data_IF_406719476466
#
_entry.id   IF_406719476466
#
_cell.length_a   1.000
_cell.length_b   1.000
_cell.length_c   1.000
_cell.angle_alpha   90.00
_cell.angle_beta   90.00
_cell.angle_gamma   90.00
#
_symmetry.space_group_name_H-M   'P 1'
#
loop_
_entity.id
_entity.type
_entity.pdbx_description
1 polymer ?
#
# COMPACT_ATOMS: atom_id res chain seq x y z
N UNK A 1 -33.89 -4.37 -15.40
CA UNK A 1 -33.01 -5.03 -16.49
C UNK A 1 -32.18 -5.95 -16.56
N UNK A 2 -31.22 -5.27 -15.71
CA UNK A 2 -29.81 -5.75 -15.27
C UNK A 2 -29.48 -6.97 -14.72
N UNK A 3 -30.77 -8.06 -13.92
CA UNK A 3 -30.52 -9.09 -12.62
C UNK A 3 -30.85 -10.15 -13.73
N UNK A 4 -31.98 -10.00 -15.04
CA UNK A 4 -32.98 -11.12 -15.36
C UNK A 4 -31.25 -12.54 -16.29
N UNK A 5 -30.37 -11.83 -16.72
CA UNK A 5 -29.84 -12.99 -17.45
C UNK A 5 -28.89 -13.13 -16.21
N UNK A 6 -28.37 -13.19 -15.29
CA UNK A 6 -27.75 -13.62 -14.09
C UNK A 6 -28.94 -14.41 -12.96
N UNK A 7 -29.74 -14.06 -12.86
CA UNK A 7 -30.63 -15.39 -12.45
C UNK A 7 -30.84 -16.58 -13.30
N UNK A 8 -30.88 -16.09 -14.42
CA UNK A 8 -30.80 -17.37 -15.59
C UNK A 8 -29.93 -17.87 -15.95
N UNK A 9 -28.60 -17.34 -15.83
CA UNK A 9 -26.87 -17.82 -15.73
C UNK A 9 -27.32 -19.22 -14.08
N UNK A 10 -27.48 -18.89 -13.37
CA UNK A 10 -27.53 -19.45 -12.40
C UNK A 10 -28.90 -20.60 -12.19
N UNK A 11 -29.60 -19.99 -12.64
CA UNK A 11 -30.70 -21.72 -12.95
C UNK A 11 -30.18 -22.63 -14.21
N UNK A 12 -29.58 -22.01 -15.02
CA UNK A 12 -28.57 -22.86 -16.38
C UNK A 12 -27.36 -23.61 -15.11
N UNK A 13 -26.75 -22.93 -14.49
CA UNK A 13 -25.48 -23.57 -13.65
C UNK A 13 -26.43 -25.16 -12.67
N UNK A 14 -27.72 -24.44 -12.06
CA UNK A 14 -28.27 -25.79 -11.04
C UNK A 14 -28.67 -27.03 -11.80
N UNK A 15 -29.16 -26.30 -13.24
CA UNK A 15 -29.50 -27.38 -14.24
C UNK A 15 -28.67 -28.50 -14.75
N UNK A 16 -27.43 -27.59 -14.79
CA UNK A 16 -25.86 -28.63 -15.48
C UNK A 16 -25.60 -29.29 -14.27
N UNK A 17 -25.33 -29.29 -12.86
CA UNK A 17 -25.16 -30.12 -12.42
C UNK A 17 -26.02 -31.07 -11.15
N UNK A 18 -27.12 -31.30 -12.34
CA UNK A 18 -28.02 -32.33 -11.74
C UNK A 18 -27.61 -34.04 -12.74
N UNK A 19 -27.68 -34.76 -12.26
CA UNK A 19 -27.47 -36.61 -12.68
C UNK A 19 -28.10 -36.34 -13.82
N UNK A 20 -28.83 -35.89 -14.16
CA UNK A 20 -30.15 -35.99 -15.55
C UNK A 20 -29.21 -35.66 -16.96
N UNK A 21 -29.54 -36.62 -17.56
CA UNK A 21 -28.86 -36.45 -18.59
C UNK A 21 -29.98 -34.93 -19.62
N UNK A 22 -31.50 -34.96 -19.43
CA UNK A 22 -32.24 -34.03 -19.85
C UNK A 22 -32.18 -32.81 -18.96
N UNK A 23 -32.16 -33.14 -17.83
CA UNK A 23 -31.54 -31.32 -17.13
C UNK A 23 -30.10 -30.60 -17.18
N UNK A 24 -29.08 -31.55 -17.60
CA UNK A 24 -28.12 -31.22 -18.71
C UNK A 24 -27.75 -30.73 -19.67
N UNK A 25 -29.28 -31.30 -20.54
CA UNK A 25 -29.70 -30.51 -22.18
C UNK A 25 -30.00 -29.49 -21.44
N UNK A 26 -31.20 -28.90 -20.57
CA UNK A 26 -31.87 -27.99 -20.54
C UNK A 26 -30.78 -26.95 -19.88
N UNK A 27 -29.80 -27.00 -18.82
CA UNK A 27 -28.69 -26.44 -18.23
C UNK A 27 -27.86 -25.69 -19.48
N UNK A 28 -27.62 -26.55 -20.62
CA UNK A 28 -26.76 -25.85 -21.60
C UNK A 28 -27.68 -25.29 -22.30
N UNK A 29 -28.70 -25.34 -22.76
CA UNK A 29 -29.65 -24.84 -23.69
C UNK A 29 -30.26 -23.25 -23.23
N UNK A 30 -30.29 -23.48 -21.54
CA UNK A 30 -29.94 -22.12 -20.80
C UNK A 30 -29.33 -21.40 -20.90
N UNK A 31 -28.08 -21.74 -21.11
CA UNK A 31 -26.52 -21.08 -20.88
C UNK A 31 -26.46 -20.29 -22.20
N UNK A 32 -26.81 -20.99 -23.11
CA UNK A 32 -26.49 -21.08 -24.88
C UNK A 32 -27.81 -19.54 -24.46
N UNK A 33 -28.50 -19.44 -24.69
CA UNK A 33 -29.80 -18.46 -24.34
C UNK A 33 -29.42 -17.68 -23.56
N UNK A 34 -28.70 -17.69 -21.92
CA UNK A 34 -28.09 -16.47 -21.39
C UNK A 34 -27.06 -16.07 -22.25
N UNK A 35 -26.25 -16.61 -23.08
CA UNK A 35 -25.00 -15.75 -24.14
C UNK A 35 -25.83 -15.19 -24.89
N UNK A 36 -26.61 -15.55 -25.89
CA UNK A 36 -27.70 -15.12 -27.02
C UNK A 36 -28.29 -14.06 -26.65
N UNK A 37 -28.79 -13.78 -25.49
CA UNK A 37 -29.28 -12.36 -24.89
C UNK A 37 -28.59 -11.50 -23.88
N UNK A 38 -27.44 -12.00 -23.76
CA UNK A 38 -26.16 -10.99 -23.03
C UNK A 38 -25.50 -10.21 -24.42
N UNK A 39 -25.13 -11.22 -25.24
CA UNK A 39 -24.54 -10.61 -26.20
C UNK A 39 -24.32 -11.17 -27.43
N UNK A 40 -24.91 -10.82 -28.84
CA UNK A 40 -25.29 -11.46 -29.95
C UNK A 40 -23.90 -11.41 -30.58
N UNK A 41 -22.51 -10.55 -30.62
CA UNK A 41 -21.67 -10.47 -31.60
C UNK A 41 -20.43 -10.91 -30.84
N UNK A 42 -20.05 -11.27 -29.51
CA UNK A 42 -19.09 -10.77 -29.04
C UNK A 42 -18.14 -12.25 -28.40
N UNK A 43 -18.00 -13.30 -29.61
CA UNK A 43 -17.36 -14.62 -28.61
C UNK A 43 -15.63 -14.11 -29.58
N UNK A 44 -15.01 -14.05 -28.52
CA UNK A 44 -13.61 -13.97 -29.06
C UNK A 44 -13.36 -15.82 -29.19
N UNK A 45 -13.48 -16.07 -30.47
CA UNK A 45 -13.50 -17.45 -31.28
C UNK A 45 -12.11 -18.11 -30.93
N UNK A 46 -10.88 -17.55 -30.38
CA UNK A 46 -9.73 -18.45 -30.27
C UNK A 46 -9.75 -18.57 -28.57
N UNK A 47 -9.93 -18.06 -27.66
CA UNK A 47 -9.93 -18.28 -26.41
C UNK A 47 -11.42 -19.63 -25.99
N UNK A 48 -12.67 -19.34 -26.41
CA UNK A 48 -13.17 -20.41 -26.35
C UNK A 48 -13.44 -21.32 -27.24
N UNK A 49 -12.83 -20.95 -28.13
CA UNK A 49 -12.21 -22.70 -29.04
C UNK A 49 -10.88 -23.36 -27.97
N UNK A 50 -9.93 -22.88 -27.45
CA UNK A 50 -8.70 -23.50 -26.17
C UNK A 50 -9.63 -24.50 -25.36
N UNK A 51 -10.94 -23.63 -24.47
CA UNK A 51 -11.02 -23.83 -23.34
C UNK A 51 -12.03 -24.82 -23.77
N UNK A 52 -13.17 -24.98 -24.84
CA UNK A 52 -14.07 -25.83 -25.21
C UNK A 52 -13.28 -27.56 -25.57
N UNK A 53 -12.01 -27.22 -26.51
CA UNK A 53 -11.12 -28.63 -26.74
C UNK A 53 -10.54 -29.05 -25.62
N UNK A 54 -10.10 -28.27 -23.83
CA UNK A 54 -9.81 -28.93 -23.01
C UNK A 54 -11.13 -29.53 -22.32
N UNK A 55 -12.09 -29.19 -22.66
CA UNK A 55 -12.93 -29.34 -21.94
C UNK A 55 -13.72 -30.87 -22.53
N UNK A 56 -13.59 -30.90 -23.78
CA UNK A 56 -13.93 -32.14 -24.64
C UNK A 56 -12.68 -33.39 -24.48
N UNK A 57 -11.30 -32.90 -24.39
CA UNK A 57 -10.12 -34.05 -23.83
C UNK A 57 -10.47 -33.91 -22.15
N UNK A 58 -10.87 -33.26 -21.54
CA UNK A 58 -11.01 -34.19 -19.94
C UNK A 58 -12.48 -35.12 -19.91
N UNK A 59 -13.38 -34.82 -21.23
CA UNK A 59 -14.79 -35.86 -21.04
C UNK A 59 -14.38 -36.90 -21.80
N UNK A 60 -13.43 -36.97 -23.02
CA UNK A 60 -12.66 -37.92 -23.74
C UNK A 60 -11.73 -38.87 -22.56
N UNK A 61 -10.96 -38.58 -21.89
CA UNK A 61 -10.29 -38.94 -21.20
C UNK A 61 -11.43 -39.69 -19.75
N UNK A 62 -12.23 -39.16 -19.46
CA UNK A 62 -13.35 -39.85 -18.71
C UNK A 62 -14.00 -40.63 -18.88
N UNK A 63 -14.50 -40.91 -20.03
CA UNK A 63 -15.26 -41.39 -21.17
C UNK A 63 -14.69 -43.19 -21.17
N UNK A 64 -12.74 -42.59 -21.53
CA UNK A 64 -12.36 -44.00 -21.70
C UNK A 64 -11.93 -44.37 -20.70
N UNK A 65 -11.80 -44.52 -19.38
CA UNK A 65 -11.43 -44.73 -18.15
C UNK A 65 -12.69 -45.84 -17.91
N UNK A 66 -14.14 -44.81 -17.85
CA UNK A 66 -15.03 -45.62 -17.30
C UNK A 66 -15.43 -46.91 -18.58
N UNK A 67 -15.50 -46.68 -19.93
CA UNK A 67 -15.37 -47.10 -21.07
C UNK A 67 -14.64 -48.55 -20.85
N UNK A 68 -13.30 -48.85 -19.72
CA UNK A 68 -12.35 -49.89 -19.65
C UNK A 68 -12.74 -50.35 -18.53
N UNK A 69 -13.93 -49.88 -17.44
CA UNK A 69 -13.81 -50.66 -16.04
C UNK A 69 -15.79 -51.31 -16.27
N UNK A 70 -16.43 -50.16 -16.94
CA UNK A 70 -17.59 -50.20 -17.03
C UNK A 70 -18.99 -50.23 -18.56
N UNK A 71 -17.50 -50.77 -19.49
CA UNK A 71 -17.74 -50.86 -20.94
C UNK A 71 -18.63 -49.58 -21.62
N UNK A 72 -18.30 -49.42 -22.89
CA UNK A 72 -18.15 -48.60 -23.76
C UNK A 72 -19.71 -47.55 -23.71
N UNK A 73 -20.73 -48.14 -23.58
CA UNK A 73 -21.83 -47.72 -23.28
C UNK A 73 -21.86 -46.83 -22.38
N UNK A 74 -21.54 -47.26 -21.38
CA UNK A 74 -21.82 -46.34 -19.78
C UNK A 74 -20.68 -45.30 -20.15
N UNK A 75 -18.91 -45.67 -20.44
CA UNK A 75 -18.38 -44.76 -20.95
C UNK A 75 -18.63 -43.77 -21.64
N UNK A 76 -19.67 -43.85 -22.65
CA UNK A 76 -20.01 -42.80 -24.02
C UNK A 76 -20.76 -42.26 -22.96
N UNK A 77 -21.85 -42.71 -22.39
CA UNK A 77 -22.73 -41.70 -21.20
C UNK A 77 -21.87 -40.84 -20.40
N UNK A 78 -21.54 -41.76 -19.57
CA UNK A 78 -20.41 -40.42 -18.74
C UNK A 78 -19.48 -39.48 -19.52
N UNK A 79 -18.70 -39.93 -20.41
CA UNK A 79 -17.94 -38.84 -20.58
C UNK A 79 -19.00 -37.95 -21.69
N UNK A 80 -20.25 -38.15 -22.16
CA UNK A 80 -21.02 -36.67 -22.52
C UNK A 80 -21.65 -36.28 -21.11
N UNK A 81 -22.22 -36.43 -20.18
CA UNK A 81 -22.59 -36.26 -18.95
C UNK A 81 -21.38 -34.87 -18.57
N UNK A 82 -19.84 -35.13 -18.45
CA UNK A 82 -18.76 -34.44 -18.25
C UNK A 82 -19.08 -33.49 -19.06
N UNK A 83 -18.84 -33.41 -20.83
CA UNK A 83 -18.67 -32.87 -21.68
C UNK A 83 -19.78 -31.70 -20.94
N UNK A 84 -20.79 -31.85 -21.28
CA UNK A 84 -22.29 -30.89 -21.46
C UNK A 84 -22.08 -30.37 -19.78
N UNK A 85 -21.73 -30.87 -18.64
CA UNK A 85 -21.51 -29.85 -17.54
C UNK A 85 -20.16 -28.68 -17.58
N UNK A 86 -19.12 -29.31 -18.25
CA UNK A 86 -18.16 -28.07 -18.42
C UNK A 86 -18.85 -27.43 -19.30
N UNK A 87 -19.00 -27.35 -20.59
CA UNK A 87 -19.63 -26.82 -21.49
C UNK A 87 -20.63 -25.72 -21.10
N UNK A 88 -21.57 -26.28 -20.38
CA UNK A 88 -22.33 -25.09 -19.59
C UNK A 88 -21.61 -24.38 -18.50
N UNK A 89 -21.13 -24.63 -17.97
CA UNK A 89 -19.82 -23.92 -16.17
C UNK A 89 -19.42 -22.94 -17.26
N UNK A 90 -18.52 -23.26 -18.32
CA UNK A 90 -17.61 -22.59 -19.56
C UNK A 90 -18.44 -21.34 -19.99
N UNK A 91 -19.96 -21.40 -20.27
CA UNK A 91 -20.93 -20.24 -20.92
C UNK A 91 -21.69 -19.90 -19.77
N UNK A 92 -21.86 -19.94 -18.53
CA UNK A 92 -22.15 -19.32 -17.37
C UNK A 92 -20.88 -18.47 -17.06
N UNK A 93 -19.67 -19.38 -16.38
CA UNK A 93 -18.81 -18.69 -16.30
C UNK A 93 -18.04 -17.22 -17.17
N UNK A 94 -18.79 -17.61 -18.78
CA UNK A 94 -18.17 -16.26 -20.03
C UNK A 94 -18.96 -15.22 -19.30
N UNK A 95 -20.52 -15.63 -19.28
CA UNK A 95 -21.58 -14.37 -18.94
C UNK A 95 -21.37 -13.92 -17.78
N UNK A 96 -20.93 -14.51 -16.56
CA UNK A 96 -20.62 -14.24 -15.29
C UNK A 96 -19.26 -13.19 -14.66
N UNK A 97 -18.22 -13.54 -15.50
CA UNK A 97 -16.94 -12.85 -15.57
C UNK A 97 -16.96 -11.57 -15.95
N UNK A 98 -17.66 -11.11 -17.12
CA UNK A 98 -17.76 -10.26 -17.86
C UNK A 98 -19.12 -9.48 -17.29
N UNK A 99 -20.25 -9.62 -16.35
CA UNK A 99 -20.72 -8.81 -15.69
C UNK A 99 -20.31 -8.49 -13.79
N UNK A 100 -19.35 -9.32 -13.78
CA UNK A 100 -18.98 -8.95 -12.11
C UNK A 100 -17.50 -7.80 -12.40
N UNK A 101 -18.63 -6.76 -11.49
CA UNK A 101 -17.42 -5.91 -11.53
C UNK A 101 -16.68 -5.90 -10.32
N UNK A 102 -15.63 -5.01 -9.51
CA UNK A 102 -14.90 -5.58 -8.73
C UNK A 102 -15.97 -4.42 -6.94
N UNK A 103 -16.75 -3.88 -7.33
CA UNK A 103 -17.83 -3.12 -6.79
C UNK A 103 -19.18 -4.24 -6.60
N UNK A 104 -19.29 -5.25 -6.89
CA UNK A 104 -20.39 -6.53 -6.68
C UNK A 104 -19.11 -7.31 -5.97
N UNK A 105 -18.07 -7.72 -6.25
CA UNK A 105 -17.66 -8.45 -5.65
C UNK A 105 -17.03 -7.94 -3.89
N UNK A 106 -16.87 -6.61 -3.90
CA UNK A 106 -17.01 -5.69 -2.73
C UNK A 106 -18.24 -6.08 -2.18
N UNK A 107 -19.19 -5.88 -2.77
CA UNK A 107 -21.08 -5.44 -1.96
C UNK A 107 -21.14 -7.55 -1.38
N UNK A 108 -20.40 -8.42 -2.14
CA UNK A 108 -20.98 -9.75 -1.98
C UNK A 108 -19.86 -10.75 -0.46
N UNK A 109 -19.03 -9.79 -0.63
CA UNK A 109 -17.62 -9.86 0.23
C UNK A 109 -18.32 -9.25 1.38
N UNK A 110 -18.96 -8.16 1.62
CA UNK A 110 -20.15 -7.64 2.44
C UNK A 110 -21.01 -8.54 3.20
N UNK A 111 -21.36 -8.84 2.31
CA UNK A 111 -22.88 -9.63 3.12
C UNK A 111 -22.48 -10.77 3.43
N UNK A 112 -21.27 -11.49 3.12
CA UNK A 112 -20.96 -12.63 3.50
C UNK A 112 -19.99 -12.49 4.82
N UNK A 113 -20.02 -11.28 5.22
CA UNK A 113 -19.49 -10.67 6.77
C UNK A 113 -17.57 -10.89 6.23
N UNK A 114 -17.27 -10.64 5.03
CA UNK A 114 -16.04 -10.61 5.50
C UNK A 114 -15.36 -9.71 4.65
N UNK A 115 -15.61 -8.11 5.16
CA UNK A 115 -15.34 -7.25 4.44
C UNK A 115 -14.16 -6.96 3.97
N UNK A 116 -13.05 -7.14 5.01
CA UNK A 116 -11.63 -7.31 4.56
C UNK A 116 -10.69 -7.86 3.45
N UNK A 117 -11.46 -9.13 3.29
CA UNK A 117 -11.30 -9.89 2.09
C UNK A 117 -12.13 -9.21 0.64
N UNK A 118 -12.93 -8.43 0.88
CA UNK A 118 -13.84 -8.14 -0.24
C UNK A 118 -12.87 -6.84 -0.51
N UNK A 119 -12.52 -6.08 0.10
CA UNK A 119 -11.46 -4.70 0.24
C UNK A 119 -10.14 -5.38 -0.59
N UNK A 120 -9.10 -6.52 -0.01
CA UNK A 120 -8.33 -7.18 -0.67
C UNK A 120 -8.32 -7.06 -2.25
N UNK A 121 -9.51 -7.82 -2.29
CA UNK A 121 -9.87 -8.52 -3.60
C UNK A 121 -9.81 -7.71 -4.67
N UNK A 122 -10.62 -6.52 -4.51
CA UNK A 122 -10.98 -5.69 -5.09
C UNK A 122 -9.73 -4.67 -5.61
N UNK A 123 -9.05 -4.09 -4.42
CA UNK A 123 -7.79 -3.69 -4.77
C UNK A 123 -6.71 -4.28 -5.33
N UNK A 124 -6.66 -5.75 -5.43
CA UNK A 124 -5.87 -6.61 -6.37
C UNK A 124 -6.36 -6.75 -7.53
N UNK A 125 -7.97 -6.75 -7.75
CA UNK A 125 -8.37 -6.62 -9.43
C UNK A 125 -8.52 -5.07 -10.02
N UNK A 126 -8.48 -4.45 -9.35
CA UNK A 126 -8.14 -2.97 -9.88
C UNK A 126 -6.42 -2.67 -10.02
N UNK A 127 -5.87 -3.56 -9.37
CA UNK A 127 -4.51 -3.08 -9.63
C UNK A 127 -4.08 -4.00 -10.90
N UNK A 128 -4.83 -5.35 -11.34
CA UNK A 128 -4.07 -6.03 -12.20
C UNK A 128 -4.18 -5.91 -14.07
N UNK A 129 -4.68 -4.81 -14.28
CA UNK A 129 -4.33 -4.02 -15.40
C UNK A 129 -3.19 -3.34 -15.67
N UNK A 130 -2.72 -2.74 -14.73
CA UNK A 130 -1.46 -2.03 -14.39
C UNK A 130 -0.43 -3.44 -13.98
N UNK A 131 -0.54 -4.18 -13.46
CA UNK A 131 0.60 -5.14 -13.48
C UNK A 131 0.85 -5.96 -14.97
N UNK A 132 -0.38 -6.17 -15.48
CA UNK A 132 -0.31 -7.17 -16.87
C UNK A 132 0.32 -6.29 -17.60
N UNK A 133 0.15 -4.42 -18.03
CA UNK A 133 1.03 -3.74 -18.94
C UNK A 133 2.63 -3.51 -18.36
N UNK A 134 2.86 -3.07 -17.30
CA UNK A 134 4.22 -3.24 -16.15
C UNK A 134 5.06 -4.89 -16.63
N UNK A 135 4.75 -5.67 -16.51
CA UNK A 135 4.53 -6.78 -16.76
C UNK A 135 5.15 -7.41 -18.26
N UNK A 136 4.43 -7.17 -19.65
CA UNK A 136 4.66 -6.73 -20.69
C UNK A 136 5.86 -6.00 -21.33
N UNK A 137 5.51 -4.60 -21.02
CA UNK A 137 7.06 -3.51 -21.25
C UNK A 137 8.21 -4.29 -20.48
N UNK A 138 8.28 -5.06 -19.46
CA UNK A 138 9.48 -5.12 -18.86
C UNK A 138 9.81 -6.85 -19.91
N UNK A 139 8.98 -7.30 -20.58
CA UNK A 139 8.98 -8.66 -20.98
C UNK A 139 9.79 -7.90 -22.36
N UNK A 140 8.75 -7.18 -23.01
CA UNK A 140 9.49 -6.42 -24.41
C UNK A 140 10.88 -5.90 -24.17
N UNK A 141 11.06 -5.24 -23.02
CA UNK A 141 12.70 -5.14 -22.62
C UNK A 141 13.93 -5.66 -22.62
N UNK A 142 13.15 -6.97 -21.91
CA UNK A 142 14.10 -8.11 -21.81
C UNK A 142 14.22 -8.90 -22.86
N UNK A 143 12.95 -8.60 -23.90
CA UNK A 143 13.44 -9.30 -24.90
C UNK A 143 14.63 -8.59 -26.10
N UNK A 144 14.26 -7.24 -25.91
CA UNK A 144 15.30 -6.49 -26.88
C UNK A 144 16.84 -6.74 -26.09
N UNK A 145 16.69 -6.50 -24.97
CA UNK A 145 18.28 -6.58 -24.67
C UNK A 145 18.99 -8.28 -24.64
N UNK A 146 18.05 -9.25 -24.48
CA UNK A 146 18.44 -10.27 -24.81
C UNK A 146 19.03 -10.55 -26.54
N UNK A 147 18.47 -9.71 -27.44
CA UNK A 147 18.49 -9.74 -28.88
C UNK A 147 17.72 -11.11 -29.33
N UNK A 148 17.00 -11.95 -29.29
CA UNK A 148 16.06 -12.42 -29.17
C UNK A 148 14.69 -12.55 -29.08
N UNK A 149 13.76 -13.35 -30.02
CA UNK A 149 12.21 -12.74 -29.94
C UNK A 149 11.43 -13.45 -28.78
N UNK A 150 12.44 -14.25 -27.96
CA UNK A 150 11.75 -14.48 -26.27
C UNK A 150 12.93 -14.83 -25.45
N UNK A 151 12.77 -14.11 -24.45
CA UNK A 151 12.79 -14.30 -22.75
C UNK A 151 13.26 -16.22 -22.41
N UNK A 152 14.23 -15.84 -22.04
CA UNK A 152 14.46 -17.70 -21.48
C UNK A 152 13.91 -17.71 -20.22
N UNK A 153 13.58 -19.12 -19.33
CA UNK A 153 13.18 -18.85 -18.00
C UNK A 153 14.18 -18.64 -16.88
N UNK A 154 15.01 -18.12 -17.53
CA UNK A 154 16.76 -17.34 -16.33
C UNK A 154 16.13 -16.22 -16.26
N UNK A 155 15.56 -15.45 -17.05
CA UNK A 155 14.93 -13.67 -16.90
C UNK A 155 13.92 -13.93 -16.07
N UNK A 156 13.18 -14.65 -15.34
CA UNK A 156 12.06 -14.47 -14.88
C UNK A 156 12.49 -14.20 -13.52
N UNK A 157 13.72 -14.17 -12.44
CA UNK A 157 13.87 -13.71 -11.59
C UNK A 157 13.97 -11.79 -11.91
N UNK A 158 14.80 -11.16 -12.76
CA UNK A 158 14.73 -9.83 -12.95
C UNK A 158 13.60 -9.36 -13.64
N UNK A 159 12.27 -10.35 -14.68
CA UNK A 159 10.93 -9.85 -14.46
C UNK A 159 10.24 -9.42 -12.89
N UNK A 160 10.30 -11.00 -11.77
CA UNK A 160 9.65 -10.76 -10.85
C UNK A 160 10.28 -9.68 -10.28
N UNK A 161 11.73 -9.15 -10.12
CA UNK A 161 12.04 -7.84 -9.11
C UNK A 161 11.62 -6.58 -9.57
N UNK A 162 11.39 -6.55 -10.73
CA UNK A 162 10.08 -5.38 -11.77
C UNK A 162 9.08 -5.30 -11.73
N UNK A 163 8.42 -6.53 -11.26
CA UNK A 163 6.86 -6.36 -10.72
C UNK A 163 6.79 -6.03 -9.50
N UNK A 164 7.52 -6.73 -8.57
CA UNK A 164 7.53 -6.98 -7.13
C UNK A 164 8.18 -5.25 -6.90
N UNK A 165 8.56 -4.76 -7.27
CA UNK A 165 9.08 -3.49 -7.11
C UNK A 165 7.82 -1.87 -7.52
N UNK A 166 7.00 -2.81 -8.54
CA UNK A 166 5.82 -2.39 -9.35
C UNK A 166 4.51 -2.14 -8.16
N UNK A 167 4.27 -3.83 -8.21
CA UNK A 167 3.18 -3.91 -7.28
C UNK A 167 3.63 -3.14 -5.94
N UNK A 168 4.83 -3.12 -5.00
CA UNK A 168 4.64 -2.20 -4.17
C UNK A 168 4.40 -1.13 -3.94
N UNK A 169 4.74 -0.40 -5.41
CA UNK A 169 4.64 1.05 -5.20
C UNK A 169 2.81 1.44 -5.64
N UNK A 170 2.02 0.33 -6.24
CA UNK A 170 1.05 0.26 -6.22
C UNK A 170 0.17 0.26 -5.03
N UNK A 171 0.64 -0.95 -4.16
CA UNK A 171 0.26 -1.01 -3.39
C UNK A 171 0.36 0.57 -1.55
N UNK A 172 1.91 0.73 -2.06
CA UNK A 172 1.61 2.05 -1.38
C UNK A 172 0.48 3.61 -2.07
N UNK A 173 0.74 3.41 -3.02
CA UNK A 173 -0.64 4.38 -3.49
C UNK A 173 -1.83 4.18 -3.49
N UNK A 174 -2.22 2.64 -3.23
CA UNK A 174 -3.49 2.38 -3.11
C UNK A 174 -3.64 2.17 -1.74
N UNK A 175 -2.90 2.52 -0.94
CA UNK A 175 -3.02 2.30 1.09
C UNK A 175 -3.28 3.98 1.19
N UNK A 176 -2.67 4.38 0.69
CA UNK A 176 -2.49 6.28 0.39
C UNK A 176 -4.27 6.83 -0.02
N UNK A 177 -4.51 6.23 -1.18
CA UNK A 177 -5.86 6.53 -1.19
C UNK A 177 -6.97 6.20 0.00
N UNK A 178 -6.56 4.71 0.00
CA UNK A 178 -7.66 4.37 0.90
C UNK A 178 -7.65 5.01 2.55
N UNK A 179 -6.17 5.35 2.94
CA UNK A 179 -6.15 6.39 4.45
C UNK A 179 -6.85 7.29 4.28
N UNK A 180 -6.77 8.39 2.87
CA UNK A 180 -7.45 9.57 2.90
C UNK A 180 -9.02 9.42 2.69
N UNK A 181 -9.66 7.89 2.29
CA UNK A 181 -11.36 7.84 2.87
C UNK A 181 -11.52 7.26 3.43
N UNK A 182 -10.87 7.37 4.90
CA UNK A 182 -11.45 7.09 6.16
C UNK A 182 -11.43 5.29 6.46
N UNK A 183 -11.26 4.32 5.78
CA UNK A 183 -10.73 3.42 5.45
C UNK A 183 -10.31 2.54 6.73
N UNK A 184 -10.38 3.05 8.02
CA UNK A 184 -9.75 2.40 9.60
C UNK A 184 -9.47 1.31 9.45
N UNK A 185 -10.60 0.66 9.11
CA UNK A 185 -10.63 -0.96 10.09
C UNK A 185 -9.49 -1.97 9.40
N UNK A 186 -8.92 -1.47 8.69
CA UNK A 186 -7.25 -2.35 8.28
C UNK A 186 -6.46 -2.20 9.76
N UNK A 187 -6.64 -1.25 10.10
CA UNK A 187 -5.27 -0.38 10.85
C UNK A 187 -5.51 -0.56 12.97
N UNK A 188 -6.70 -0.79 13.18
CA UNK A 188 -6.89 -0.83 14.60
C UNK A 188 -6.38 -2.02 15.20
N UNK A 189 -5.03 -1.62 15.96
CA UNK A 189 -4.52 -2.96 16.98
C UNK A 189 -5.29 -2.87 18.03
N UNK A 190 -5.17 -4.26 18.02
CA UNK A 190 -6.43 -4.99 19.19
C UNK A 190 -6.01 -4.73 20.71
N UNK A 191 -4.75 -3.78 21.01
CA UNK A 191 -4.22 -3.51 22.25
C UNK A 191 -4.24 -2.52 22.69
N UNK A 192 -4.70 -1.92 23.60
CA UNK A 192 -5.21 -0.64 23.96
C UNK A 192 -3.99 0.42 24.13
N UNK A 193 -4.82 1.62 23.78
CA UNK A 193 -4.01 3.17 23.80
C UNK A 193 -3.80 3.33 24.89
N UNK A 194 -1.74 3.79 25.04
CA UNK A 194 -1.41 4.93 25.41
C UNK A 194 -1.37 5.77 25.31
N UNK A 195 -1.82 7.00 25.95
CA UNK A 195 -1.81 8.40 25.73
C UNK A 195 -0.90 9.10 25.07
N UNK A 196 -1.07 9.02 24.12
CA UNK A 196 0.32 9.60 22.83
C UNK A 196 0.32 11.10 23.33
N UNK A 197 1.20 11.63 23.18
CA UNK A 197 1.51 12.94 23.37
C UNK A 197 1.02 14.11 22.20
N UNK A 198 0.65 15.19 22.21
CA UNK A 198 0.84 15.98 21.39
C UNK A 198 1.76 15.83 19.93
N UNK A 199 1.14 15.66 18.40
CA UNK A 199 1.57 15.71 17.74
C UNK A 199 1.22 16.69 17.06
N UNK A 200 2.48 17.30 16.07
CA UNK A 200 2.57 18.20 15.00
C UNK A 200 3.45 17.68 13.63
N UNK A 201 2.66 17.43 12.82
CA UNK A 201 3.15 16.47 11.81
C UNK A 201 3.14 18.10 10.92
N UNK A 202 4.56 18.17 10.14
CA UNK A 202 5.09 19.42 9.34
C UNK A 202 5.25 18.15 7.87
N UNK A 203 4.37 18.44 6.91
CA UNK A 203 3.71 17.48 5.64
C UNK A 203 4.34 18.19 4.62
N UNK A 204 4.76 17.55 3.44
CA UNK A 204 4.80 18.57 2.26
C UNK A 204 5.41 17.08 1.15
N UNK A 205 5.31 17.88 0.27
CA UNK A 205 6.52 16.72 -1.01
C UNK A 205 7.81 16.78 -0.84
N UNK A 206 8.29 15.76 -1.46
CA UNK A 206 9.48 15.41 -1.49
C UNK A 206 11.06 16.77 -1.63
N UNK A 207 11.43 17.38 -1.09
CA UNK A 207 12.11 18.62 -1.61
C UNK A 207 11.77 20.01 -1.40
N UNK A 208 10.21 20.04 -0.84
CA UNK A 208 9.61 21.43 -0.59
C UNK A 208 9.53 22.10 0.14
N UNK A 209 10.96 21.55 1.34
CA UNK A 209 11.45 22.66 2.40
C UNK A 209 11.44 22.17 3.67
N UNK A 210 10.56 21.04 4.01
CA UNK A 210 10.32 20.74 5.24
C UNK A 210 11.32 20.63 6.14
N UNK A 211 12.73 20.27 6.23
CA UNK A 211 13.79 20.25 6.67
C UNK A 211 13.96 21.43 7.15
N UNK A 212 14.56 22.52 6.04
CA UNK A 212 14.55 24.17 5.92
C UNK A 212 13.59 24.51 7.32
N UNK A 213 12.33 24.15 7.01
CA UNK A 213 11.26 24.81 7.86
C UNK A 213 11.39 24.42 9.25
N UNK A 214 11.78 22.75 9.26
CA UNK A 214 12.07 21.95 11.11
C UNK A 214 13.17 22.63 11.55
N UNK A 215 14.33 23.40 10.77
CA UNK A 215 15.32 23.43 11.33
C UNK A 215 14.97 25.20 11.77
N UNK A 216 14.83 26.24 11.22
CA UNK A 216 14.30 27.56 11.37
C UNK A 216 13.47 27.48 12.91
N UNK A 217 12.38 26.98 12.77
CA UNK A 217 11.48 26.49 13.82
C UNK A 217 12.09 25.93 14.93
N UNK A 218 12.90 25.01 15.10
CA UNK A 218 14.15 24.54 16.11
C UNK A 218 14.59 25.92 16.56
N UNK A 219 15.78 26.41 15.62
CA UNK A 219 16.29 27.56 16.12
C UNK A 219 15.07 28.45 16.97
N UNK A 220 14.01 28.98 16.62
CA UNK A 220 13.09 29.93 17.22
C UNK A 220 12.74 29.32 18.64
N UNK A 221 12.09 27.99 18.36
CA UNK A 221 11.99 27.05 19.13
C UNK A 221 13.17 27.13 20.75
N UNK A 222 14.20 26.53 20.38
CA UNK A 222 15.71 26.87 21.13
C UNK A 222 15.88 27.92 21.94
N UNK A 223 15.58 28.97 20.70
CA UNK A 223 15.88 30.62 21.53
C UNK A 223 14.61 30.71 22.76
N UNK A 224 13.66 30.42 22.15
CA UNK A 224 12.70 30.79 23.29
C UNK A 224 12.60 29.60 24.68
N UNK A 225 13.55 28.61 24.80
CA UNK A 225 13.89 28.03 26.02
C UNK A 225 13.09 26.99 25.92
N UNK A 226 12.56 26.25 24.73
CA UNK A 226 11.79 25.30 25.06
C UNK A 226 13.24 23.57 25.39
N UNK A 227 12.64 23.00 25.67
CA UNK A 227 13.85 21.80 26.12
C UNK A 227 13.82 20.53 24.59
N UNK A 228 14.19 21.22 24.10
CA UNK A 228 14.37 20.82 22.29
C UNK A 228 15.26 19.71 22.22
N UNK A 229 15.35 18.65 21.59
CA UNK A 229 15.80 17.57 21.41
C UNK A 229 15.73 16.55 20.39
N UNK A 230 16.45 15.70 19.91
CA UNK A 230 16.35 14.59 18.38
C UNK A 230 17.07 15.35 17.12
N UNK A 231 16.60 15.17 15.78
CA UNK A 231 17.45 15.50 14.78
C UNK A 231 16.25 15.56 13.63
N UNK A 232 17.54 16.73 12.41
CA UNK A 232 16.80 16.76 11.57
C UNK A 232 17.92 16.37 10.67
N UNK A 233 17.42 16.17 9.57
CA UNK A 233 18.27 15.42 8.24
C UNK A 233 18.76 16.53 7.12
N UNK A 234 19.44 17.33 7.06
CA UNK A 234 19.94 18.37 6.13
C UNK A 234 20.55 18.03 5.23
N UNK A 235 20.21 18.54 3.63
CA UNK A 235 20.95 17.79 2.57
C UNK A 235 22.24 18.13 2.66
N UNK A 236 22.89 17.42 2.30
CA UNK A 236 24.51 17.32 2.12
C UNK A 236 24.72 17.74 0.30
N UNK A 237 25.44 19.02 0.44
CA UNK A 237 25.60 19.67 -1.04
C UNK A 237 27.22 19.94 -1.26
N UNK A 238 27.37 19.44 -2.02
CA UNK A 238 29.19 19.58 -2.62
C UNK A 238 29.53 20.47 -4.02
N UNK A 239 29.57 21.33 -4.40
CA UNK A 239 29.65 22.48 -5.53
C UNK A 239 28.55 22.45 -5.96
N UNK A 240 27.31 23.12 -4.84
CA UNK A 240 26.15 23.58 -5.31
C UNK A 240 25.15 22.11 -5.52
N UNK A 241 25.52 20.82 -5.92
CA UNK A 241 24.63 20.15 -5.52
C UNK A 241 24.56 18.57 -4.69
N UNK A 242 23.18 18.51 -4.49
CA UNK A 242 22.92 17.57 -3.02
C UNK A 242 23.94 16.21 -3.41
N UNK A 243 24.57 15.90 -2.87
CA UNK A 243 25.34 14.70 -2.63
C UNK A 243 24.63 13.60 -1.91
N UNK A 244 24.12 13.96 -0.41
CA UNK A 244 23.89 13.54 0.52
C UNK A 244 23.00 13.65 1.21
N UNK A 245 23.17 13.10 2.65
CA UNK A 245 22.07 13.84 3.57
C UNK A 245 23.00 13.55 4.78
N UNK A 246 23.18 14.59 6.00
CA UNK A 246 23.45 14.37 7.24
C UNK A 246 22.40 14.31 8.03
N UNK A 247 23.07 13.79 9.82
CA UNK A 247 22.08 13.63 10.97
C UNK A 247 22.92 15.50 11.57
N UNK A 248 21.85 16.09 12.23
CA UNK A 248 21.94 16.99 12.93
C UNK A 248 20.80 16.30 14.02
N UNK A 249 21.98 16.92 15.87
CA UNK A 249 21.63 16.86 16.88
C UNK A 249 20.84 17.52 17.04
N UNK A 250 19.84 18.36 17.31
CA UNK A 250 19.45 19.47 17.28
C UNK A 250 19.64 20.10 19.02
N UNK A 251 19.89 19.26 19.90
CA UNK A 251 20.47 19.78 21.67
C UNK A 251 22.24 20.19 21.35
N UNK A 252 22.99 18.96 20.54
CA UNK A 252 24.27 19.08 20.92
C UNK A 252 24.70 19.94 19.19
N UNK A 253 23.73 20.11 18.45
CA UNK A 253 24.61 20.64 16.94
C UNK A 253 25.46 19.96 16.45
N UNK A 254 25.70 18.58 17.00
CA UNK A 254 27.05 17.79 16.31
C UNK A 254 25.64 17.60 15.21
N UNK A 255 26.85 16.94 13.85
CA UNK A 255 26.70 16.53 12.58
C UNK A 255 26.98 15.09 12.35
N UNK A 256 26.65 14.28 11.50
CA UNK A 256 27.51 12.86 10.74
C UNK A 256 26.54 13.04 9.41
N UNK A 257 27.07 12.21 8.70
CA UNK A 257 26.90 11.94 7.65
C UNK A 257 25.93 10.21 7.57
N UNK A 258 24.59 10.57 7.26
CA UNK A 258 23.66 9.57 7.62
C UNK A 258 23.96 9.25 5.71
N UNK A 259 23.86 9.25 4.55
CA UNK A 259 23.94 8.99 3.48
C UNK A 259 24.50 9.54 2.49
N UNK A 260 25.10 8.79 1.42
CA UNK A 260 26.02 9.68 0.17
C UNK A 260 25.58 8.79 -1.06
N UNK A 261 25.23 9.76 -1.88
CA UNK A 261 24.67 9.74 -3.12
C UNK A 261 25.97 8.58 -3.79
N UNK A 262 25.77 7.37 -4.41
CA UNK A 262 26.35 6.17 -4.77
C UNK A 262 25.94 6.00 -6.20
N UNK A 263 24.68 6.14 -6.79
CA UNK A 263 24.11 5.76 -7.97
C UNK A 263 23.25 4.82 -7.61
N UNK A 264 21.95 4.37 -8.42
CA UNK A 264 21.59 3.10 -8.02
C UNK A 264 21.95 1.46 -8.21
N UNK A 265 23.29 1.32 -9.06
CA UNK A 265 23.42 0.44 -9.21
C UNK A 265 24.47 -0.10 -8.08
N UNK A 266 24.98 0.98 -7.31
CA UNK A 266 26.12 0.47 -6.07
C UNK A 266 24.97 1.06 -4.09
N UNK A 267 23.85 1.71 -4.76
CA UNK A 267 22.97 2.05 -3.55
C UNK A 267 22.59 0.97 -2.99
N UNK A 268 22.26 1.39 -1.19
CA UNK A 268 21.82 0.45 -0.82
C UNK A 268 19.67 -0.15 -0.72
N UNK A 269 19.16 -0.73 0.03
CA UNK A 269 17.91 -0.59 0.24
C UNK A 269 17.09 -0.52 -1.23
N UNK A 270 17.57 -0.48 -2.46
CA UNK A 270 16.57 -0.14 -3.37
C UNK A 270 16.70 1.48 -4.06
N UNK A 271 17.89 2.46 -2.88
CA UNK A 271 17.91 3.55 -3.37
C UNK A 271 19.31 3.94 -3.76
N UNK A 272 19.66 5.19 -4.58
CA UNK A 272 20.86 5.32 -5.01
C UNK A 272 21.83 5.98 -4.24
N UNK A 273 21.47 5.57 -2.57
CA UNK A 273 22.45 6.39 -1.45
C UNK A 273 23.13 5.00 -0.97
N UNK A 274 24.12 5.18 -0.13
CA UNK A 274 25.47 4.31 0.14
C UNK A 274 24.62 5.55 1.86
N UNK A 275 24.52 4.20 3.20
CA UNK A 275 24.00 4.50 4.16
C UNK A 275 25.16 4.40 5.37
N UNK A 276 26.23 5.49 6.10
CA UNK A 276 26.55 5.67 7.58
C UNK A 276 26.22 5.33 8.70
N UNK A 277 27.02 3.90 8.80
CA UNK A 277 26.65 4.02 10.37
C UNK A 277 26.78 5.57 11.34
N UNK A 278 27.89 5.73 11.07
CA UNK A 278 27.79 7.11 12.31
C UNK A 278 26.39 7.80 11.46
N UNK A 279 25.36 8.53 11.19
CA UNK A 279 24.56 8.89 11.24
C UNK A 279 23.22 7.94 11.48
N UNK A 280 23.34 7.60 11.87
CA UNK A 280 22.00 6.65 12.56
C UNK A 280 22.74 6.53 13.77
N UNK A 281 23.45 6.08 14.52
CA UNK A 281 24.21 6.12 15.76
C UNK A 281 23.88 7.32 16.36
N UNK A 282 24.96 8.82 15.49
CA UNK A 282 24.05 9.92 16.15
C UNK A 282 22.57 10.43 16.40
N UNK A 283 21.82 9.68 15.09
CA UNK A 283 20.24 10.13 15.20
C UNK A 283 19.47 9.51 16.62
N UNK A 284 19.84 7.94 17.00
CA UNK A 284 19.63 7.10 17.87
C UNK A 284 20.20 8.09 19.82
N UNK A 285 21.34 7.80 19.39
CA UNK A 285 21.96 9.00 20.43
C UNK A 285 21.20 10.75 20.92
N UNK A 286 20.92 11.37 19.85
CA UNK A 286 20.02 12.73 19.64
C UNK A 286 18.39 12.05 20.36
N UNK A 287 17.71 11.38 20.07
CA UNK A 287 16.47 10.91 20.82
C UNK A 287 17.05 9.81 21.78
N UNK A 288 17.43 9.30 22.41
CA UNK A 288 17.50 8.64 23.53
C UNK A 288 18.60 9.40 24.57
N UNK A 289 19.00 10.48 24.34
CA UNK A 289 19.34 11.63 25.40
C UNK A 289 18.64 12.58 25.89
N UNK A 290 17.51 12.46 25.37
CA UNK A 290 16.29 14.10 25.41
C UNK A 290 15.57 13.87 26.81
N UNK A 291 15.72 15.22 27.75
CA UNK A 291 14.52 15.15 28.96
C UNK A 291 13.44 14.60 29.01
N UNK A 292 12.91 13.86 30.17
CA UNK A 292 11.52 14.16 30.26
C UNK A 292 10.72 15.03 29.73
N UNK A 293 9.44 15.03 29.30
CA UNK A 293 8.91 16.15 28.74
C UNK A 293 9.08 17.08 28.29
N UNK A 294 10.59 16.63 27.49
CA UNK A 294 10.98 17.66 26.36
C UNK A 294 10.09 17.80 25.18
N UNK A 295 10.92 18.57 23.92
CA UNK A 295 10.33 18.80 22.78
C UNK A 295 11.14 17.89 21.92
N UNK A 296 10.34 17.10 21.15
CA UNK A 296 11.17 16.19 20.40
C UNK A 296 10.64 16.05 18.70
N UNK A 297 12.23 16.36 18.57
CA UNK A 297 11.72 16.72 16.84
C UNK A 297 12.47 15.52 16.26
N UNK A 298 11.51 15.25 15.10
CA UNK A 298 12.20 13.99 14.06
C UNK A 298 11.79 14.22 12.96
N UNK A 299 13.01 14.08 11.57
CA UNK A 299 12.59 14.61 10.64
C UNK A 299 13.04 13.39 9.69
N UNK A 300 11.88 13.52 8.39
CA UNK A 300 12.09 12.61 7.51
C UNK A 300 11.50 11.55 8.06
N UNK A 301 10.73 10.67 8.72
CA UNK A 301 9.85 9.23 9.16
C UNK A 301 9.30 8.98 7.33
N UNK A 302 9.85 7.79 6.68
CA UNK A 302 9.64 7.49 5.88
C UNK A 302 9.16 5.89 5.86
N UNK A 303 8.25 4.95 4.62
CA UNK A 303 8.21 4.14 4.55
C UNK A 303 9.02 2.99 5.27
N UNK A 304 10.36 3.53 5.29
CA UNK A 304 11.31 1.98 6.12
C UNK A 304 11.19 2.39 8.09
N UNK A 305 10.82 3.28 8.40
CA UNK A 305 10.30 3.58 9.52
C UNK A 305 9.30 3.04 9.85
N UNK A 306 7.92 3.34 9.18
CA UNK A 306 7.04 2.43 9.40
C UNK A 306 6.96 1.34 8.96
N UNK A 307 7.85 -0.02 8.66
CA UNK A 307 7.80 -0.83 8.53
C UNK A 307 8.56 -1.36 10.01
N UNK A 308 9.18 -0.61 11.09
CA UNK A 308 10.04 -0.36 11.77
C UNK A 308 11.20 -0.77 11.73
N UNK A 309 12.15 -0.39 11.11
CA UNK A 309 13.55 -0.30 10.16
C UNK A 309 13.33 1.62 10.51
N UNK A 310 15.25 1.45 10.15
CA UNK A 310 15.95 2.87 10.31
C UNK A 310 15.40 3.62 11.72
N UNK A 311 15.08 4.91 11.52
CA UNK A 311 15.23 5.31 12.89
C UNK A 311 14.20 5.02 13.98
N UNK A 312 13.42 4.47 13.30
CA UNK A 312 11.76 3.60 14.56
C UNK A 312 12.03 3.03 15.85
N UNK A 313 13.21 2.41 15.84
CA UNK A 313 13.10 1.49 16.93
C UNK A 313 13.71 2.66 18.00
N UNK A 314 14.42 3.41 17.68
CA UNK A 314 14.78 4.38 18.79
C UNK A 314 13.60 5.74 19.32
N UNK A 315 13.09 5.55 17.96
CA UNK A 315 11.86 6.94 18.28
C UNK A 315 10.66 6.17 19.09
N UNK A 316 10.65 4.84 18.75
CA UNK A 316 9.39 4.51 19.84
C UNK A 316 9.86 4.37 21.12
N UNK A 317 10.83 3.73 21.18
CA UNK A 317 11.24 3.87 22.79
C UNK A 317 10.89 5.10 23.17
N UNK A 318 11.29 6.34 22.83
CA UNK A 318 11.66 7.57 23.11
C UNK A 318 10.39 7.78 23.80
N UNK A 319 9.35 7.58 22.61
CA UNK A 319 8.02 7.97 22.69
C UNK A 319 7.41 7.38 23.97
N UNK A 320 7.41 5.61 24.07
CA UNK A 320 7.08 4.56 24.90
C UNK A 320 7.46 5.01 26.94
N UNK A 321 8.87 5.32 26.69
CA UNK A 321 9.73 5.42 27.80
C UNK A 321 9.41 6.82 28.29
N UNK A 322 10.02 7.88 27.60
CA UNK A 322 10.59 9.09 27.94
C UNK A 322 9.43 10.17 27.99
N UNK A 323 8.24 9.75 27.31
CA UNK A 323 6.58 10.90 27.19
C UNK A 323 7.09 11.93 27.36
N UNK A 324 7.62 12.60 25.48
CA UNK A 324 7.72 13.45 25.06
C UNK A 324 6.60 14.71 26.01
N UNK A 325 6.82 15.82 25.89
CA UNK A 325 5.39 16.63 25.86
C UNK A 325 4.84 16.90 24.51
N UNK A 326 5.97 17.37 23.41
CA UNK A 326 5.01 17.74 21.82
C UNK A 326 5.95 17.19 21.17
N UNK A 327 5.69 16.22 20.24
CA UNK A 327 6.25 15.84 18.92
C UNK A 327 6.37 15.84 17.94
N UNK A 328 7.25 17.34 17.76
CA UNK A 328 7.13 17.43 15.62
C UNK A 328 7.75 16.66 14.92
N UNK A 329 7.03 16.57 13.52
CA UNK A 329 7.49 15.31 12.94
C UNK A 329 7.79 15.70 11.56
N UNK A 330 8.65 15.81 11.02
CA UNK A 330 8.94 15.83 9.36
C UNK A 330 8.05 14.55 8.30
N UNK A 331 7.11 14.58 7.46
CA UNK A 331 6.87 13.27 6.94
C UNK A 331 5.97 13.61 5.72
N UNK A 332 6.14 12.80 4.89
CA UNK A 332 5.41 13.09 3.35
C UNK A 332 3.83 12.63 3.43
N UNK A 333 3.26 13.88 3.16
CA UNK A 333 2.02 13.71 3.12
C UNK A 333 1.08 12.88 2.98
N UNK A 334 1.34 11.63 2.70
CA UNK A 334 0.69 10.88 2.10
C UNK A 334 1.26 9.57 2.83
N UNK A 335 1.85 9.69 4.01
CA UNK A 335 2.67 8.70 5.18
C UNK A 335 1.55 8.95 6.45
N UNK A 336 1.22 10.80 6.50
CA UNK A 336 0.90 11.07 7.96
C UNK A 336 -0.35 10.15 8.28
N UNK A 337 -1.31 9.76 7.77
CA UNK A 337 -2.48 8.76 7.96
C UNK A 337 -2.00 7.02 8.71
N UNK A 338 -0.96 6.73 7.98
CA UNK A 338 -0.09 5.26 8.34
C UNK A 338 0.47 5.72 9.76
N UNK A 339 1.24 6.79 9.65
CA UNK A 339 2.07 6.71 11.08
C UNK A 339 1.39 7.89 12.00
N UNK A 340 -0.10 8.31 12.06
CA UNK A 340 -1.14 8.22 13.05
C UNK A 340 -1.51 7.05 13.65
N UNK A 341 -1.68 6.25 12.55
CA UNK A 341 -2.49 5.00 13.01
C UNK A 341 -1.36 4.10 14.05
N UNK A 342 -0.17 3.88 13.84
CA UNK A 342 1.02 3.22 14.16
C UNK A 342 0.90 4.26 15.77
N UNK A 343 0.72 5.47 15.62
CA UNK A 343 1.27 6.10 17.58
C UNK A 343 0.26 6.28 17.99
N UNK A 344 -1.31 5.49 17.46
CA UNK A 344 -2.02 5.27 18.33
C UNK A 344 -3.11 7.27 18.60
N UNK A 345 -2.67 8.30 17.83
CA UNK A 345 -2.88 9.69 18.16
C UNK A 345 -4.07 10.43 17.51
N UNK A 346 -4.95 10.36 18.64
CA UNK A 346 -5.51 11.33 18.46
C UNK A 346 -5.59 12.89 18.10
N UNK A 347 -4.98 13.66 18.29
CA UNK A 347 -4.88 15.11 18.35
C UNK A 347 -3.58 15.43 17.96
N UNK A 348 -3.63 16.03 16.41
CA UNK A 348 -2.44 15.84 15.68
C UNK A 348 -2.90 17.15 14.79
N UNK A 349 -2.15 18.11 15.35
CA UNK A 349 -1.98 19.38 14.30
C UNK A 349 -1.09 19.27 12.92
N UNK A 350 -1.72 19.54 11.81
CA UNK A 350 -1.27 19.08 10.63
C UNK A 350 -0.82 20.54 9.86
N UNK A 351 0.36 20.94 9.69
CA UNK A 351 1.21 22.04 8.80
C UNK A 351 1.76 21.71 7.77
N UNK A 352 1.56 22.22 6.18
CA UNK A 352 1.59 21.85 5.06
C UNK A 352 2.93 23.43 4.72
N UNK A 353 4.02 23.02 4.57
CA UNK A 353 5.35 23.41 3.90
C UNK A 353 4.98 24.80 3.13
N UNK A 354 3.49 24.13 1.94
CA UNK A 354 3.14 24.98 1.01
C UNK A 354 2.73 26.17 1.32
N UNK A 355 2.24 26.43 3.09
CA UNK A 355 1.72 28.62 3.64
C UNK A 355 3.15 29.01 3.16
N UNK A 356 4.22 28.69 2.70
CA UNK A 356 5.42 29.59 3.10
C UNK A 356 5.92 29.98 4.29
N UNK A 357 5.38 31.45 4.67
CA UNK A 357 6.21 31.93 5.69
C UNK A 357 5.32 31.81 7.24
N UNK A 358 3.96 31.23 6.17
CA UNK A 358 2.59 31.39 7.70
C UNK A 358 2.83 29.93 7.95
N UNK A 359 3.80 29.11 7.45
CA UNK A 359 3.89 27.27 7.59
C UNK A 359 4.44 27.79 8.83
N UNK A 360 5.76 28.67 9.57
CA UNK A 360 6.60 28.66 10.19
C UNK A 360 6.05 29.34 11.81
N UNK A 361 5.42 30.52 11.69
CA UNK A 361 4.33 30.52 12.38
C UNK A 361 3.28 29.49 13.09
N UNK A 362 2.69 28.88 12.10
CA UNK A 362 1.53 27.50 12.69
C UNK A 362 2.30 26.62 12.92
N UNK A 363 3.70 26.19 12.81
CA UNK A 363 4.45 25.02 13.56
C UNK A 363 4.82 25.71 15.23
N UNK A 364 5.34 27.06 15.44
CA UNK A 364 5.46 27.55 16.47
C UNK A 364 4.23 27.63 17.69
N UNK A 365 3.09 28.53 16.89
CA UNK A 365 1.63 28.41 17.42
C UNK A 365 1.31 26.92 17.87
N UNK A 366 1.19 25.82 16.97
CA UNK A 366 0.80 24.11 17.63
C UNK A 366 1.85 24.02 18.38
N UNK A 367 3.05 24.02 18.80
CA UNK A 367 3.94 23.50 19.67
C UNK A 367 3.67 24.38 21.16
N UNK A 368 3.40 25.65 20.57
CA UNK A 368 3.25 26.67 22.32
C UNK A 368 1.91 26.31 22.46
N UNK A 369 1.26 26.37 22.06
CA UNK A 369 -0.38 25.95 22.34
C UNK A 369 -0.29 24.16 23.16
N UNK A 370 0.52 23.71 22.30
CA UNK A 370 0.50 22.27 22.99
C UNK A 370 1.19 22.02 24.60
N UNK A 371 2.47 22.57 24.59
CA UNK A 371 3.09 23.13 25.90
C UNK A 371 1.78 23.92 27.09
N UNK A 372 1.17 24.38 26.37
CA UNK A 372 -0.07 25.30 27.50
C UNK A 372 -1.43 24.54 28.10
N UNK A 373 -1.71 23.28 27.01
CA UNK A 373 -2.63 23.02 27.60
C UNK A 373 -2.36 21.68 28.56
N UNK A 374 -1.19 21.42 29.18
CA UNK A 374 -1.16 20.52 29.79
C UNK A 374 0.36 19.64 30.37
N UNK A 375 1.33 21.26 30.39
CA UNK A 375 2.56 20.62 30.35
C UNK A 375 2.89 21.58 31.31
N UNK A 376 3.67 21.55 33.10
CA UNK A 376 4.15 21.90 33.69
C UNK A 376 5.77 22.22 33.23
N UNK A 377 5.88 23.50 32.61
CA UNK A 377 7.41 23.84 32.16
C UNK A 377 8.20 23.77 32.96
N UNK A 378 9.58 23.03 32.74
CA UNK A 378 10.82 23.22 33.50
C UNK A 378 11.08 24.12 34.18
N UNK A 379 11.62 24.72 35.25
CA UNK A 379 12.10 25.80 35.96
C UNK A 379 12.91 26.53 34.62
N UNK A 380 12.70 27.86 34.15
CA UNK A 380 13.67 28.86 33.50
C UNK A 380 12.87 28.65 32.14
N UNK A 381 11.71 28.11 31.65
CA UNK A 381 11.59 28.27 30.75
C UNK A 381 10.01 29.30 30.65
N UNK A 382 9.64 30.47 29.99
CA UNK A 382 9.10 31.55 29.69
C UNK A 382 7.96 30.74 28.82
N UNK A 383 6.62 31.32 29.57
CA UNK A 383 5.30 31.38 28.77
C UNK A 383 5.31 32.64 28.03
N UNK A 384 5.70 32.31 26.18
CA UNK A 384 4.82 32.99 25.58
C UNK A 384 3.76 33.56 25.35
N UNK A 385 3.80 35.36 25.91
CA UNK A 385 2.49 35.99 25.86
C UNK A 385 1.94 35.71 24.39
N UNK A 386 0.72 35.74 24.70
CA UNK A 386 -0.31 36.04 23.70
C UNK A 386 -0.23 37.01 22.86
N UNK A 387 0.45 38.01 23.06
CA UNK A 387 0.03 39.60 22.75
C UNK A 387 0.59 40.35 21.60
N UNK A 388 1.64 39.64 20.75
CA UNK A 388 2.38 39.55 19.35
C UNK A 388 1.90 38.85 18.14
N UNK A 389 0.58 39.34 17.89
CA UNK A 389 0.16 38.63 16.28
C UNK A 389 -1.10 38.90 16.00
N UNK A 390 -1.41 40.39 16.56
CA UNK A 390 -2.38 40.78 15.61
C UNK A 390 -2.13 41.76 14.12
#
# INVERSE_FOLDING_TARGET
MKRLPLLTAVVALVAALLPSLPAQLLGLALAGATVLLAEPRSFPTRAVLHSVLLAATAAGATALAVAWSMGLQRGAYVGLTVFLRLLALLLVTTVASRRLDADDLHLLAARLHLPRLGLALGLALNSLPHLAEAGRDAWIALAVRSRRRRPRLRHLPRLAEVLLAHTARIAEEATAAAALRGHSQLFRPLLGATPVPPVVAVVGRSGTGKTPLLLRCATVLAERGYPLYGFVQPALSENGQKVGFEVLDLRTGRRALLARRVGLEHGQHGTQFQFEREGFALARAAVEAGPPRGLLVVDELGPVELRGGGHWPAVHRALSRRTPAVVVIGLRRHLLAAFLAELGAEAVTVVDVGMGDAAEAAVLQAVTAAFSSGVELPPGCTRGNRTELE
#
